data_IF_163287347149
#
_entry.id   IF_163287347149
#
_cell.length_a   1.000
_cell.length_b   1.000
_cell.length_c   1.000
_cell.angle_alpha   90.00
_cell.angle_beta   90.00
_cell.angle_gamma   90.00
#
_symmetry.space_group_name_H-M   'P 1'
#
loop_
_entity.id
_entity.type
_entity.pdbx_description
1 polymer ?
#
# COMPACT_ATOMS: atom_id res chain seq x y z
N UNK A 1 -11.54 -11.58 -16.15
CA UNK A 1 -12.08 -10.31 -15.17
C UNK A 1 -13.10 -9.98 -16.68
N UNK A 2 -14.47 -10.24 -16.13
CA UNK A 2 -15.38 -9.32 -17.01
C UNK A 2 -15.82 -8.06 -16.59
N UNK A 3 -14.90 -7.37 -16.15
CA UNK A 3 -15.23 -6.08 -15.88
C UNK A 3 -13.78 -5.08 -16.21
N UNK A 4 -14.05 -4.48 -17.14
CA UNK A 4 -13.06 -3.30 -18.46
C UNK A 4 -12.60 -2.37 -17.31
N UNK A 5 -11.24 -2.73 -16.98
CA UNK A 5 -10.15 -2.38 -16.00
C UNK A 5 -9.50 -0.35 -17.13
N UNK A 6 -10.11 -0.48 -18.38
CA UNK A 6 -9.75 0.73 -18.86
C UNK A 6 -10.57 2.31 -18.35
N UNK A 7 -11.34 1.97 -17.05
CA UNK A 7 -11.80 3.50 -16.54
C UNK A 7 -10.25 3.58 -15.53
N UNK A 8 -10.01 2.33 -14.77
CA UNK A 8 -8.71 2.41 -13.86
C UNK A 8 -7.16 2.74 -14.76
N UNK A 9 -7.00 2.18 -16.02
CA UNK A 9 -6.31 2.43 -17.18
C UNK A 9 -6.17 4.35 -17.04
N UNK A 10 -7.23 5.04 -17.21
CA UNK A 10 -7.56 6.00 -17.79
C UNK A 10 -7.49 7.07 -16.28
N UNK A 11 -8.02 6.28 -15.25
CA UNK A 11 -7.65 6.84 -14.10
C UNK A 11 -6.11 7.34 -13.46
N UNK A 12 -5.18 6.47 -13.17
CA UNK A 12 -4.14 6.28 -13.34
C UNK A 12 -3.20 7.07 -13.83
N UNK A 13 -3.85 7.35 -15.45
CA UNK A 13 -3.17 8.18 -16.38
C UNK A 13 -3.45 9.53 -15.99
N UNK A 14 -4.37 9.95 -15.98
CA UNK A 14 -4.80 11.35 -15.55
C UNK A 14 -4.55 11.90 -13.67
N UNK A 15 -4.00 11.06 -12.88
CA UNK A 15 -4.03 10.81 -11.75
C UNK A 15 -2.62 11.24 -12.00
N UNK A 16 -1.41 11.12 -12.53
CA UNK A 16 -0.31 11.16 -12.97
C UNK A 16 -0.29 12.84 -13.11
N UNK A 17 -1.04 13.33 -13.86
CA UNK A 17 -0.92 14.67 -14.34
C UNK A 17 -1.25 15.69 -13.06
N UNK A 18 -1.94 15.08 -12.30
CA UNK A 18 -2.63 15.71 -11.12
C UNK A 18 -2.62 15.88 -9.83
N UNK A 19 -0.79 15.35 -9.69
CA UNK A 19 -0.19 15.27 -8.52
C UNK A 19 0.05 16.61 -7.80
N UNK A 20 -0.24 16.46 -6.53
CA UNK A 20 0.43 17.63 -5.70
C UNK A 20 1.59 18.03 -6.05
N UNK A 21 1.84 19.70 -5.88
CA UNK A 21 3.08 20.21 -5.98
C UNK A 21 3.70 20.49 -3.91
N UNK A 22 5.10 19.77 -4.86
CA UNK A 22 5.62 19.24 -3.46
C UNK A 22 7.01 20.45 -3.75
N UNK A 23 7.10 21.34 -2.23
CA UNK A 23 8.41 21.93 -2.06
C UNK A 23 9.75 20.86 -2.13
N UNK A 24 10.25 20.56 -3.08
CA UNK A 24 11.58 20.31 -2.56
C UNK A 24 12.65 21.10 -2.53
N UNK A 25 12.55 22.29 -2.09
CA UNK A 25 13.71 23.33 -1.44
C UNK A 25 13.44 23.50 -0.25
N UNK A 26 12.66 22.96 0.09
CA UNK A 26 11.77 23.33 1.37
C UNK A 26 13.50 22.56 2.42
N UNK A 27 13.71 24.15 3.55
CA UNK A 27 15.16 23.76 4.31
C UNK A 27 14.77 23.40 5.36
N UNK A 28 13.63 23.01 5.71
CA UNK A 28 13.36 22.07 7.00
C UNK A 28 14.02 20.81 7.34
N UNK A 29 14.70 21.06 8.53
CA UNK A 29 15.74 19.74 8.88
C UNK A 29 15.05 19.34 9.99
N UNK A 30 14.78 17.71 10.10
CA UNK A 30 14.25 16.95 11.31
C UNK A 30 14.97 17.47 12.57
N UNK A 31 14.72 17.68 13.64
CA UNK A 31 15.45 17.69 14.78
C UNK A 31 16.03 16.16 15.17
N UNK A 32 16.80 15.82 16.13
CA UNK A 32 17.04 14.68 16.87
C UNK A 32 15.91 13.64 17.08
N UNK A 33 14.90 14.63 18.19
CA UNK A 33 13.72 13.39 18.10
C UNK A 33 13.08 13.14 17.14
N UNK A 34 12.41 13.93 16.05
CA UNK A 34 11.82 13.43 14.97
C UNK A 34 12.81 12.41 14.32
N UNK A 35 13.70 12.75 14.19
CA UNK A 35 14.86 12.06 13.14
C UNK A 35 15.13 10.48 14.12
N UNK A 36 15.19 10.20 14.68
CA UNK A 36 15.28 9.03 15.87
C UNK A 36 13.67 8.23 16.03
N UNK A 37 12.58 9.49 15.89
CA UNK A 37 11.24 8.46 15.90
C UNK A 37 10.77 7.68 14.50
N UNK A 38 11.45 9.20 13.44
CA UNK A 38 10.70 8.65 11.98
C UNK A 38 11.55 7.86 10.97
N UNK A 39 13.32 7.68 10.95
CA UNK A 39 13.94 7.51 10.26
C UNK A 39 14.03 6.08 10.05
N UNK A 40 13.84 5.04 10.95
CA UNK A 40 13.88 3.58 10.67
C UNK A 40 12.74 3.46 10.24
N UNK A 41 11.66 3.88 10.38
CA UNK A 41 10.51 3.34 9.78
C UNK A 41 9.98 4.02 8.32
N UNK A 42 10.28 4.91 7.83
CA UNK A 42 10.44 5.81 7.09
C UNK A 42 11.34 4.88 5.64
N UNK A 43 12.21 4.28 5.79
CA UNK A 43 13.39 3.10 5.67
C UNK A 43 12.76 1.92 5.27
N UNK A 44 11.94 1.29 6.23
CA UNK A 44 11.30 0.45 5.38
C UNK A 44 9.97 0.32 4.93
N UNK A 45 8.87 1.05 4.89
CA UNK A 45 8.37 1.64 3.87
C UNK A 45 8.45 2.39 2.87
N UNK A 46 9.77 2.78 2.56
CA UNK A 46 10.14 3.11 1.35
C UNK A 46 10.83 1.62 0.49
N UNK A 47 11.07 0.99 1.22
CA UNK A 47 11.14 -0.39 0.34
C UNK A 47 9.91 -0.82 0.08
N UNK A 48 9.01 -1.18 0.98
CA UNK A 48 7.42 -1.57 0.84
C UNK A 48 6.90 -1.27 -0.43
N UNK A 49 6.91 0.37 -0.69
CA UNK A 49 6.37 1.15 -1.69
C UNK A 49 7.27 0.85 -2.98
N UNK A 50 8.67 0.36 -2.77
CA UNK A 50 9.13 -0.33 -4.06
C UNK A 50 9.11 -1.57 -4.23
N UNK A 51 7.02 -1.97 -4.31
CA UNK A 51 6.58 -2.98 -4.90
C UNK A 51 7.61 -4.43 -5.78
N UNK A 52 8.02 -5.28 -5.56
CA UNK A 52 8.50 -5.82 -7.00
C UNK A 52 7.27 -6.64 -7.78
N UNK A 53 6.81 -5.85 -8.74
CA UNK A 53 5.83 -5.41 -9.88
C UNK A 53 5.97 -6.50 -10.87
N UNK A 54 7.04 -7.17 -10.29
CA UNK A 54 7.31 -8.27 -11.28
C UNK A 54 6.48 -9.64 -11.09
N UNK A 55 6.39 -10.05 -10.30
CA UNK A 55 5.72 -11.93 -9.77
C UNK A 55 4.53 -11.08 -9.81
N UNK A 56 3.62 -9.60 -9.43
CA UNK A 56 2.47 -9.20 -9.55
C UNK A 56 2.25 -9.65 -11.17
N UNK A 57 2.71 -9.20 -12.23
CA UNK A 57 2.71 -8.95 -13.46
C UNK A 57 2.73 -10.10 -14.08
N UNK A 58 3.65 -11.07 -13.47
CA UNK A 58 3.53 -12.47 -14.00
C UNK A 58 2.11 -13.31 -13.78
N UNK A 59 2.30 -12.90 -12.64
CA UNK A 59 1.04 -13.69 -12.08
C UNK A 59 -0.59 -13.39 -12.72
N UNK A 60 -0.72 -12.02 -12.63
CA UNK A 60 -1.80 -11.43 -13.83
C UNK A 60 -1.48 -11.90 -15.48
N UNK A 61 -0.52 -12.06 -15.97
CA UNK A 61 -0.11 -12.14 -17.89
C UNK A 61 -0.72 -14.11 -17.58
N UNK A 62 -0.28 -14.63 -16.91
CA UNK A 62 -0.63 -16.39 -16.75
C UNK A 62 -1.97 -16.19 -16.23
N UNK A 63 -2.74 -15.16 -16.11
CA UNK A 63 -4.18 -15.77 -15.33
C UNK A 63 -5.23 -14.99 -16.57
N UNK A 64 -3.95 -13.85 -17.08
CA UNK A 64 -5.11 -13.55 -18.29
C UNK A 64 -4.47 -14.07 -20.01
N UNK A 65 -4.10 -15.36 -19.68
CA UNK A 65 -3.81 -15.77 -20.87
C UNK A 65 -4.34 -16.87 -21.76
N UNK A 66 -4.71 -16.21 -23.03
CA UNK A 66 -6.34 -16.69 -23.76
C UNK A 66 -7.51 -15.55 -23.70
N UNK A 67 -7.18 -14.59 -23.02
CA UNK A 67 -8.48 -13.30 -22.93
C UNK A 67 -7.65 -12.57 -23.86
N UNK A 68 -9.19 -11.90 -24.67
CA UNK A 68 -8.69 -10.78 -25.34
C UNK A 68 -8.73 -9.59 -24.22
N UNK A 69 -9.52 -9.34 -23.33
CA UNK A 69 -9.26 -8.29 -22.70
C UNK A 69 -8.00 -8.32 -21.45
N UNK A 70 -6.88 -7.35 -22.01
CA UNK A 70 -6.20 -7.43 -21.16
C UNK A 70 -5.81 -6.23 -20.29
N UNK A 71 -7.33 -5.46 -20.67
CA UNK A 71 -7.29 -3.76 -19.84
C UNK A 71 -6.86 -3.96 -17.87
N UNK A 72 -6.67 -4.86 -17.59
CA UNK A 72 -6.34 -5.57 -16.21
C UNK A 72 -4.61 -5.13 -16.27
N UNK A 73 -4.12 -5.67 -16.88
CA UNK A 73 -2.87 -6.35 -17.18
C UNK A 73 -2.21 -4.64 -16.89
N UNK A 74 -2.93 -3.90 -17.87
CA UNK A 74 -2.44 -2.14 -18.36
C UNK A 74 -2.52 -1.47 -17.12
N UNK A 75 -3.71 -1.27 -16.37
CA UNK A 75 -3.95 -0.83 -15.10
C UNK A 75 -3.44 -1.71 -14.06
N UNK A 76 -2.63 -2.55 -14.03
CA UNK A 76 -1.72 -2.97 -13.02
C UNK A 76 -0.79 -2.76 -13.13
N UNK A 77 -0.44 -2.45 -14.43
CA UNK A 77 1.39 -1.73 -14.72
C UNK A 77 0.99 -0.12 -14.23
N UNK A 78 0.18 0.65 -14.62
CA UNK A 78 -0.04 1.53 -13.87
C UNK A 78 -0.04 2.46 -12.59
N UNK A 79 -0.98 1.05 -11.90
CA UNK A 79 -0.90 1.09 -10.29
C UNK A 79 1.02 0.87 -10.11
N UNK A 80 1.66 -0.03 -10.45
CA UNK A 80 3.10 -0.19 -10.00
C UNK A 80 3.70 1.00 -10.57
N UNK A 81 3.44 1.57 -11.58
CA UNK A 81 4.36 3.06 -11.54
C UNK A 81 3.95 3.87 -10.27
N UNK A 82 2.85 3.66 -9.84
CA UNK A 82 2.52 4.91 -8.82
C UNK A 82 3.03 4.62 -7.23
N UNK A 83 3.23 3.39 -7.16
CA UNK A 83 3.55 2.44 -6.08
C UNK A 83 5.05 3.22 -6.16
N UNK A 84 5.93 2.83 -7.34
CA UNK A 84 6.89 3.28 -7.02
C UNK A 84 7.36 4.43 -7.70
N UNK A 85 6.54 5.17 -7.56
CA UNK A 85 6.71 6.93 -7.47
C UNK A 85 6.27 7.17 -5.87
N UNK A 86 5.80 6.74 -5.25
CA UNK A 86 5.99 7.05 -3.58
C UNK A 86 7.41 6.60 -2.98
N UNK A 87 7.90 5.13 -3.51
CA UNK A 87 8.98 4.82 -2.63
C UNK A 87 10.09 6.51 -3.91
N UNK A 88 9.74 6.59 -5.00
CA UNK A 88 10.98 7.28 -5.40
C UNK A 88 10.99 8.07 -4.28
N UNK A 89 9.67 9.44 -4.34
CA UNK A 89 9.49 10.54 -3.56
C UNK A 89 10.27 10.28 -2.17
N UNK A 90 9.98 9.21 -1.25
CA UNK A 90 10.36 9.05 0.11
C UNK A 90 11.87 8.95 0.42
N UNK A 91 12.30 7.83 -0.84
CA UNK A 91 13.90 8.40 -0.85
C UNK A 91 14.42 9.40 -0.89
N UNK A 92 13.74 10.41 -2.04
CA UNK A 92 14.57 11.58 -2.24
C UNK A 92 14.61 12.72 -0.55
N UNK A 93 13.10 12.37 -0.24
CA UNK A 93 13.07 13.11 1.28
C UNK A 93 14.41 12.62 2.20
N UNK A 94 14.26 11.03 2.11
CA UNK A 94 15.52 10.70 3.08
C UNK A 94 16.98 11.19 2.57
N UNK A 95 17.37 11.42 1.51
CA UNK A 95 18.30 11.62 1.35
C UNK A 95 18.54 13.09 1.50
N UNK A 96 17.46 13.96 1.37
CA UNK A 96 17.52 15.60 1.95
C UNK A 96 17.84 15.79 3.46
N UNK A 97 17.31 14.63 3.93
CA UNK A 97 17.28 14.33 5.54
C UNK A 97 18.79 13.49 6.33
N UNK A 98 19.39 13.79 5.40
CA UNK A 98 20.62 12.55 5.25
C UNK A 98 19.84 11.15 6.23
N UNK A 99 19.09 10.36 5.88
CA UNK A 99 18.58 9.10 6.32
C UNK A 99 19.10 8.33 5.30
N UNK A 100 19.74 7.49 6.01
CA UNK A 100 20.65 6.47 5.07
C UNK A 100 19.33 5.50 4.25
N UNK A 101 19.43 4.80 3.26
CA UNK A 101 18.86 4.10 2.34
C UNK A 101 19.13 2.58 3.09
N UNK A 102 18.20 1.55 3.33
CA UNK A 102 18.35 0.69 3.30
C UNK A 102 18.12 -0.45 2.07
N UNK A 103 18.75 -1.72 2.36
CA UNK A 103 19.07 -2.75 0.73
C UNK A 103 18.16 -3.68 1.46
N UNK A 104 17.54 -4.05 2.03
CA UNK A 104 16.72 -4.79 2.90
C UNK A 104 15.73 -4.93 4.26
N UNK A 105 15.12 -5.16 4.18
CA UNK A 105 14.02 -5.67 5.26
C UNK A 105 13.24 -7.31 5.24
N UNK A 106 13.59 -7.85 6.24
CA UNK A 106 13.05 -8.84 6.55
C UNK A 106 12.17 -9.01 6.03
N UNK A 107 10.97 -8.18 7.05
CA UNK A 107 9.38 -8.14 6.01
C UNK A 107 9.40 -8.02 4.86
N UNK A 108 9.62 -6.85 3.98
CA UNK A 108 9.99 -7.59 2.69
C UNK A 108 10.30 -8.53 2.18
N UNK A 109 10.89 -9.02 2.93
CA UNK A 109 11.62 -10.70 2.76
C UNK A 109 10.31 -11.68 2.64
N UNK A 110 9.68 -11.38 3.50
CA UNK A 110 8.33 -12.18 3.70
C UNK A 110 7.38 -11.33 2.64
N UNK A 111 7.18 -10.84 3.05
CA UNK A 111 6.09 -10.33 1.71
C UNK A 111 6.43 -10.82 0.37
N UNK A 112 7.60 -10.69 -0.08
CA UNK A 112 8.11 -11.04 -1.06
C UNK A 112 7.97 -12.40 -1.62
N UNK A 113 8.47 -13.55 -0.55
CA UNK A 113 8.22 -14.77 -0.25
C UNK A 113 6.51 -15.49 -0.43
N UNK A 114 5.80 -14.57 -0.07
CA UNK A 114 4.39 -14.99 -0.12
C UNK A 114 3.99 -14.92 -1.47
N UNK A 115 4.69 -13.46 -2.04
CA UNK A 115 3.87 -13.42 -3.62
C UNK A 115 4.41 -14.00 -4.82
N UNK A 116 5.71 -14.73 -4.60
CA UNK A 116 6.40 -15.22 -5.39
C UNK A 116 5.82 -17.25 -6.20
N UNK A 117 5.12 -17.25 -5.14
CA UNK A 117 4.26 -18.61 -5.26
C UNK A 117 2.70 -18.56 -5.47
N UNK A 118 2.51 -17.20 -5.17
CA UNK A 118 0.65 -17.05 -4.91
C UNK A 118 0.20 -17.02 -6.33
N UNK A 119 -1.37 -17.29 -6.15
CA UNK A 119 -1.98 -16.91 -7.28
C UNK A 119 -2.47 -15.21 -7.40
N UNK A 120 -2.71 -15.22 -8.69
CA UNK A 120 -2.95 -13.77 -8.83
C UNK A 120 -4.06 -13.46 -7.60
N UNK A 121 -4.97 -13.59 -7.47
CA UNK A 121 -5.93 -13.43 -5.92
C UNK A 121 -4.88 -13.24 -4.80
N UNK A 122 -4.17 -14.64 -4.33
CA UNK A 122 -3.44 -14.27 -3.09
C UNK A 122 -2.23 -13.04 -3.08
N UNK A 123 -2.24 -12.91 -4.10
CA UNK A 123 -1.22 -11.47 -4.53
C UNK A 123 -2.01 -10.34 -4.18
N UNK A 124 -3.21 -10.12 -4.81
CA UNK A 124 -3.83 -8.87 -4.64
C UNK A 124 -4.42 -8.97 -3.33
N UNK A 125 -4.57 -9.97 -2.19
CA UNK A 125 -5.58 -10.06 -1.07
C UNK A 125 -3.70 -9.24 -0.16
N UNK A 126 -2.61 -9.87 -0.56
CA UNK A 126 -1.06 -9.48 0.14
C UNK A 126 -0.83 -8.26 -0.08
N UNK A 127 -1.36 -7.60 -1.15
CA UNK A 127 -1.72 -6.27 -1.84
C UNK A 127 -2.25 -4.96 -0.88
N UNK A 128 -4.07 -5.75 -0.88
CA UNK A 128 -4.91 -4.91 -0.12
C UNK A 128 -4.68 -4.66 1.51
N UNK A 129 -3.76 -5.86 1.43
CA UNK A 129 -3.48 -6.19 3.61
C UNK A 129 -2.36 -4.70 3.79
N UNK A 130 -1.63 -4.45 2.56
CA UNK A 130 -0.09 -3.81 2.37
C UNK A 130 -1.23 -2.12 2.40
N UNK A 131 -2.09 -2.22 1.73
CA UNK A 131 -2.51 -0.69 1.71
C UNK A 131 -3.74 -0.20 2.23
N UNK A 132 -4.11 -1.28 3.06
CA UNK A 132 -5.05 -0.80 4.79
C UNK A 132 -4.11 0.00 5.53
N UNK A 133 -2.50 -1.20 5.62
CA UNK A 133 -1.58 -0.54 6.68
C UNK A 133 -1.10 0.63 6.30
N UNK A 134 -0.62 0.92 4.69
CA UNK A 134 -0.18 2.49 4.45
C UNK A 134 -1.11 2.87 4.85
N UNK A 135 -2.19 3.12 4.52
CA UNK A 135 -3.41 4.40 4.71
C UNK A 135 -3.56 4.44 6.71
N UNK A 136 -3.36 4.02 7.42
CA UNK A 136 -3.16 4.49 8.75
C UNK A 136 -1.61 4.69 9.30
N UNK A 137 -0.66 3.99 8.53
CA UNK A 137 0.60 4.14 8.89
C UNK A 137 1.03 5.89 7.67
N UNK A 138 0.78 6.33 7.14
CA UNK A 138 0.78 7.60 6.70
C UNK A 138 -0.16 8.58 7.03
N UNK A 139 -0.99 8.57 7.69
CA UNK A 139 -1.17 9.61 8.76
C UNK A 139 -0.99 9.82 10.41
N UNK A 140 -0.51 8.66 10.54
CA UNK A 140 0.56 8.21 12.11
C UNK A 140 1.51 9.27 11.74
N UNK A 141 2.69 8.69 10.58
CA UNK A 141 3.46 9.39 9.67
C UNK A 141 3.75 10.81 9.62
N UNK A 142 2.12 11.49 9.29
CA UNK A 142 2.31 13.07 8.87
C UNK A 142 2.14 13.75 10.26
N UNK A 143 1.48 13.10 10.84
CA UNK A 143 1.18 13.45 12.60
C UNK A 143 2.45 13.30 12.84
N UNK A 144 3.28 12.76 12.83
CA UNK A 144 4.77 12.47 13.94
C UNK A 144 5.75 13.00 13.62
N UNK A 145 5.65 14.32 12.54
CA UNK A 145 6.62 14.65 12.16
C UNK A 145 6.10 16.74 11.68
N UNK A 146 6.75 17.41 12.27
CA UNK A 146 6.80 18.91 11.56
C UNK A 146 7.49 19.50 9.88
N UNK A 147 7.68 18.63 9.21
CA UNK A 147 8.13 18.91 8.00
C UNK A 147 7.38 18.82 6.96
N UNK A 148 7.26 20.34 5.86
CA UNK A 148 6.23 21.04 5.52
C UNK A 148 5.98 19.64 4.18
N UNK A 149 7.20 19.13 3.45
CA UNK A 149 7.78 18.44 2.40
C UNK A 149 7.13 17.00 2.83
N UNK A 150 7.63 16.23 3.83
CA UNK A 150 6.89 14.97 4.48
C UNK A 150 5.44 14.65 4.54
N UNK A 151 5.26 16.29 5.07
CA UNK A 151 3.33 16.17 5.50
C UNK A 151 3.05 15.94 3.56
N UNK A 152 3.40 16.41 2.92
CA UNK A 152 3.03 17.20 1.66
C UNK A 152 3.13 15.39 1.14
N UNK A 153 4.09 14.90 0.81
CA UNK A 153 4.37 13.64 0.50
C UNK A 153 3.24 12.12 0.98
N UNK A 154 3.00 12.77 2.66
CA UNK A 154 1.84 11.67 2.92
C UNK A 154 0.38 12.17 2.52
N UNK A 155 0.23 13.23 2.12
CA UNK A 155 -1.31 13.53 1.50
C UNK A 155 -1.45 13.40 0.64
N UNK A 156 -0.31 13.05 -0.60
CA UNK A 156 -0.19 12.58 -1.85
C UNK A 156 -0.56 11.18 -1.81
N UNK A 157 0.17 10.18 -1.19
CA UNK A 157 0.00 9.19 -0.63
C UNK A 157 -1.21 8.47 0.16
N UNK A 158 -1.61 9.22 0.88
CA UNK A 158 -2.42 8.84 1.28
C UNK A 158 -4.13 8.76 0.27
N UNK A 159 -4.52 10.11 -0.45
CA UNK A 159 -4.68 9.99 -1.73
C UNK A 159 -4.86 9.30 -2.53
N UNK A 160 -3.73 7.92 -2.68
CA UNK A 160 -3.66 7.41 -3.71
C UNK A 160 -4.00 5.99 -3.48
N UNK A 161 -3.39 5.73 -1.88
CA UNK A 161 -4.02 4.57 -1.02
C UNK A 161 -5.59 4.47 -1.09
N UNK A 162 -6.35 5.54 -1.03
CA UNK A 162 -7.73 5.34 -1.11
C UNK A 162 -8.36 4.33 -2.12
N UNK A 163 -7.39 5.29 -3.50
CA UNK A 163 -8.17 4.62 -4.71
C UNK A 163 -7.21 3.28 -4.89
N UNK A 164 -6.16 3.16 -3.96
CA UNK A 164 -5.59 1.51 -4.45
C UNK A 164 -6.57 0.93 -4.34
N UNK A 165 -7.10 1.08 -2.39
CA UNK A 165 -8.08 -0.06 -2.37
C UNK A 165 -8.86 -0.59 -2.85
N UNK A 166 -9.99 0.90 -3.55
CA UNK A 166 -10.93 0.90 -4.26
C UNK A 166 -10.93 -0.27 -5.46
N UNK A 167 -9.56 -0.47 -6.08
CA UNK A 167 -8.59 -1.02 -7.10
C UNK A 167 -8.67 -2.38 -7.01
N UNK A 168 -8.46 -2.72 -5.64
CA UNK A 168 -7.74 -4.08 -5.27
C UNK A 168 -9.61 -4.50 -4.76
N UNK A 169 -10.29 -4.11 -4.51
CA UNK A 169 -11.32 -4.77 -4.00
C UNK A 169 -12.38 -4.92 -5.22
N UNK A 170 -12.21 -4.00 -6.09
CA UNK A 170 -12.78 -4.44 -8.16
C UNK A 170 -11.88 -5.68 -8.42
N UNK A 171 -11.13 -5.43 -8.05
CA UNK A 171 -10.30 -7.16 -8.21
C UNK A 171 -10.68 -8.30 -7.48
N UNK A 172 -10.81 -8.27 -6.27
CA UNK A 172 -11.28 -9.23 -5.39
C UNK A 172 -12.94 -9.24 -5.70
N UNK A 173 -13.43 -8.77 -6.16
CA UNK A 173 -14.83 -8.60 -6.03
C UNK A 173 -14.93 -9.85 -7.33
N UNK A 174 -14.70 -9.47 -8.47
CA UNK A 174 -14.26 -10.40 -9.59
C UNK A 174 -13.62 -12.11 -9.61
N UNK A 175 -13.28 -12.13 -8.03
CA UNK A 175 -13.01 -13.13 -8.08
C UNK A 175 -14.07 -14.08 -6.98
N UNK A 176 -14.57 -13.01 -6.34
CA UNK A 176 -15.84 -13.81 -5.25
C UNK A 176 -17.03 -13.92 -6.11
N UNK A 177 -17.34 -12.92 -6.97
CA UNK A 177 -18.45 -13.70 -7.72
C UNK A 177 -18.49 -14.70 -8.52
N UNK A 178 -16.92 -15.19 -8.68
CA UNK A 178 -17.21 -16.67 -9.20
C UNK A 178 -17.23 -18.05 -8.67
N UNK A 179 -17.06 -17.98 -7.74
CA UNK A 179 -16.49 -18.44 -6.36
C UNK A 179 -18.23 -18.61 -5.20
N UNK A 180 -18.02 -19.98 -4.84
CA UNK A 180 -19.75 -20.32 -4.33
C UNK A 180 -19.19 -19.24 -2.76
N UNK A 181 -20.86 -18.91 -2.05
CA UNK A 181 -20.70 -18.27 -0.94
C UNK A 181 -20.04 -18.68 0.27
N UNK A 182 -19.97 -19.96 0.63
CA UNK A 182 -18.46 -20.61 1.58
C UNK A 182 -17.27 -20.34 1.19
N UNK A 183 -17.01 -20.31 0.44
CA UNK A 183 -15.90 -19.92 0.15
C UNK A 183 -15.68 -18.72 0.36
N UNK A 184 -16.32 -17.93 -0.48
CA UNK A 184 -16.34 -16.58 0.16
C UNK A 184 -15.86 -15.88 1.78
N UNK A 185 -16.43 -16.79 2.48
CA UNK A 185 -16.46 -16.68 3.67
C UNK A 185 -15.26 -17.13 4.34
N UNK A 186 -14.94 -18.24 3.85
CA UNK A 186 -13.35 -18.71 4.22
C UNK A 186 -12.07 -17.04 3.65
N UNK A 187 -12.50 -16.74 2.90
CA UNK A 187 -11.60 -16.25 1.77
C UNK A 187 -11.54 -14.86 3.03
N UNK A 188 -12.12 -14.49 3.21
CA UNK A 188 -12.82 -13.04 3.77
C UNK A 188 -11.89 -13.53 5.68
N UNK A 189 -12.57 -14.62 6.04
CA UNK A 189 -11.62 -14.85 7.11
C UNK A 189 -10.24 -15.05 7.01
N UNK A 190 -9.72 -15.34 5.84
CA UNK A 190 -8.14 -15.80 5.72
C UNK A 190 -7.58 -14.13 5.30
N UNK A 191 -7.95 -12.91 4.75
CA UNK A 191 -7.47 -12.11 4.91
C UNK A 191 -8.11 -11.37 6.11
N UNK A 192 -8.95 -11.32 7.10
CA UNK A 192 -9.03 -10.90 8.29
C UNK A 192 -7.56 -11.70 9.50
N UNK A 193 -7.15 -12.97 9.03
CA UNK A 193 -6.53 -13.52 10.23
C UNK A 193 -4.68 -12.73 9.48
N UNK A 194 -4.61 -12.94 8.11
CA UNK A 194 -3.66 -11.50 7.59
C UNK A 194 -3.14 -10.87 8.23
N UNK A 195 -4.23 -9.82 8.01
CA UNK A 195 -4.38 -8.35 8.60
C UNK A 195 -4.08 -8.66 10.14
N UNK A 196 -4.78 -9.11 10.87
CA UNK A 196 -4.42 -9.04 11.99
C UNK A 196 -2.63 -9.75 12.84
N UNK A 197 -2.30 -10.70 12.14
CA UNK A 197 -1.43 -10.77 12.40
C UNK A 197 -0.14 -9.82 11.92
N UNK A 198 -0.29 -9.28 10.24
CA UNK A 198 0.95 -8.07 9.97
C UNK A 198 0.15 -7.00 10.75
N UNK A 199 -0.73 -6.61 11.23
CA UNK A 199 -0.54 -4.89 12.18
C UNK A 199 0.14 -5.39 13.80
N UNK A 200 0.28 -6.49 14.23
CA UNK A 200 1.11 -7.17 15.38
C UNK A 200 2.40 -6.97 15.22
N UNK A 201 3.00 -6.98 13.61
CA UNK A 201 4.28 -7.29 13.75
C UNK A 201 4.53 -5.46 13.37
N UNK A 202 3.74 -5.16 12.43
CA UNK A 202 3.94 -3.52 12.26
C UNK A 202 4.09 -2.76 13.23
N UNK A 203 3.16 -3.02 14.50
CA UNK A 203 3.53 -2.11 15.30
C UNK A 203 4.21 -2.49 16.46
N UNK A 204 4.86 -3.85 16.14
CA UNK A 204 6.46 -3.81 17.01
C UNK A 204 7.56 -3.01 16.23
N UNK A 205 7.50 -2.89 14.81
CA UNK A 205 8.43 -2.26 14.45
C UNK A 205 8.08 -0.97 14.37
N UNK A 206 7.00 -0.07 14.06
CA UNK A 206 6.82 1.25 13.89
C UNK A 206 6.02 2.04 15.22
N UNK A 207 5.90 0.84 16.43
CA UNK A 207 4.99 2.03 17.26
C UNK A 207 5.66 3.16 17.65
N UNK A 208 6.80 3.51 17.27
CA UNK A 208 7.19 4.79 17.77
C UNK A 208 6.77 5.94 16.98
N UNK A 209 6.82 5.85 15.31
CA UNK A 209 5.86 6.72 14.82
C UNK A 209 3.95 6.67 15.26
N UNK A 210 3.92 5.38 15.13
CA UNK A 210 2.31 5.73 15.73
C UNK A 210 2.39 6.65 16.68
N UNK A 211 3.01 6.08 18.08
CA UNK A 211 2.76 7.02 19.34
C UNK A 211 2.94 8.54 19.15
N UNK A 212 3.97 8.47 18.24
CA UNK A 212 4.20 9.82 18.13
C UNK A 212 3.18 10.64 17.44
N UNK A 213 2.54 9.69 16.67
CA UNK A 213 1.00 10.03 15.08
C UNK A 213 -0.45 10.21 16.64
N UNK A 214 -0.06 10.06 17.80
CA UNK A 214 -1.11 9.77 18.68
C UNK A 214 -2.15 8.53 18.38
N UNK A 215 -1.55 7.66 17.87
CA UNK A 215 -1.69 6.32 18.30
C UNK A 215 -1.53 5.10 19.40
N UNK A 216 -2.47 4.29 20.01
CA UNK A 216 -2.01 3.44 20.73
C UNK A 216 -2.27 1.92 19.78
N UNK A 217 -2.05 1.22 20.05
CA UNK A 217 -2.65 -0.13 19.35
C UNK A 217 -3.93 -0.36 19.04
N UNK A 218 -4.69 -0.16 20.03
CA UNK A 218 -6.38 -0.22 19.77
C UNK A 218 -6.79 0.48 18.85
N UNK A 219 -6.16 1.63 19.06
CA UNK A 219 -6.56 2.88 17.40
C UNK A 219 -6.02 2.54 16.74
N UNK A 220 -4.84 2.25 16.55
CA UNK A 220 -4.48 1.41 15.24
C UNK A 220 -5.49 0.51 14.41
N UNK A 221 -5.04 -0.47 14.91
CA UNK A 221 -5.64 -1.89 14.82
C UNK A 221 -7.45 -1.40 14.55
N UNK A 222 -8.29 -0.52 14.95
CA UNK A 222 -9.82 0.45 14.92
C UNK A 222 -9.54 0.92 13.68
N UNK A 223 -8.62 1.60 13.40
CA UNK A 223 -8.40 2.67 12.24
C UNK A 223 -8.17 1.62 10.76
N UNK A 224 -7.19 0.12 11.24
CA UNK A 224 -7.17 -0.75 10.09
C UNK A 224 -8.41 -1.46 9.66
N UNK A 225 -9.33 -1.87 10.58
CA UNK A 225 -10.59 -2.85 10.93
C UNK A 225 -11.79 -1.76 10.06
N UNK A 226 -12.00 -0.63 10.06
CA UNK A 226 -12.35 0.37 9.84
C UNK A 226 -12.16 0.35 8.31
N UNK A 227 -10.90 0.78 7.50
CA UNK A 227 -10.92 0.11 6.01
C UNK A 227 -10.92 -1.07 5.52
N UNK A 228 -10.80 -2.20 6.24
CA UNK A 228 -10.89 -3.60 6.03
C UNK A 228 -12.39 -3.93 6.13
N UNK A 229 -13.39 -3.55 6.69
CA UNK A 229 -14.70 -3.77 7.11
C UNK A 229 -15.12 -3.20 5.61
N UNK A 230 -14.75 -1.83 5.21
CA UNK A 230 -15.11 -1.32 4.32
C UNK A 230 -15.12 -2.11 3.11
N UNK A 231 -13.72 -2.70 2.53
CA UNK A 231 -12.75 -3.15 1.47
C UNK A 231 -13.64 -4.62 1.77
N UNK A 232 -13.90 -5.06 2.64
CA UNK A 232 -14.62 -6.49 2.40
C UNK A 232 -16.28 -5.88 2.37
N UNK A 233 -16.80 -5.22 2.26
CA UNK A 233 -18.32 -4.99 1.61
C UNK A 233 -17.96 -4.45 0.30
N UNK A 234 -17.21 -4.08 0.03
CA UNK A 234 -17.02 -3.79 -1.56
C UNK A 234 -16.69 -4.88 -2.07
N UNK A 235 -15.98 -5.55 -2.14
CA UNK A 235 -15.28 -7.12 -2.46
C UNK A 235 -16.89 -8.17 -2.52
N UNK A 236 -17.45 -8.06 -1.23
CA UNK A 236 -18.71 -8.91 -1.85
C UNK A 236 -19.94 -8.10 -2.35
N UNK A 237 -19.99 -6.93 -2.74
CA UNK A 237 -21.47 -6.55 -3.10
C UNK A 237 -21.25 -7.08 -4.77
#
# INVERSE_FOLDING_TARGET
MDVHYGAWSRYYRENKTRLRELDWDDPYRLDEAEYKTIAGSIQQFQIGESSEGKYLIEAAKRYLAGRRDQSYLESLILFIQEEQRHARELARFMERQHIPRIRSHWVDGVFRKLRRFASLEQSITVLLTAEIIASVYYIALRQATKSPLLIGICDQILADEAKHVEYQCVALGEFARRRAKPMNRVAGLLRRVLLTGTLAVVWFYHGKVFRAGGYRFASFCQGAFAVFDEAECRINA
#
